data_IF_472229416411
#
_entry.id   IF_472229416411
#
_cell.length_a   1.000
_cell.length_b   1.000
_cell.length_c   1.000
_cell.angle_alpha   90.00
_cell.angle_beta   90.00
_cell.angle_gamma   90.00
#
_symmetry.space_group_name_H-M   'P 1'
#
loop_
_entity.id
_entity.type
_entity.pdbx_description
1 polymer ?
#
# COMPACT_ATOMS: atom_id res chain seq x y z
N UNK A 1 -17.31 23.38 -22.39
CA UNK A 1 -16.08 23.32 -23.05
C UNK A 1 -15.27 22.98 -21.88
N UNK A 2 -14.89 21.96 -21.27
CA UNK A 2 -14.22 21.66 -19.75
C UNK A 2 -12.90 22.34 -19.89
N UNK A 3 -12.88 23.39 -19.25
CA UNK A 3 -11.19 23.84 -19.24
C UNK A 3 -11.18 22.78 -18.01
N UNK A 4 -9.22 22.57 -19.17
CA UNK A 4 -8.24 21.54 -18.81
C UNK A 4 -7.51 22.06 -17.27
N UNK A 5 -8.04 22.00 -16.30
CA UNK A 5 -7.29 22.57 -15.44
C UNK A 5 -6.00 21.51 -15.23
N UNK A 6 -4.75 22.76 -15.61
CA UNK A 6 -3.65 22.13 -14.91
C UNK A 6 -3.14 21.92 -14.00
N UNK A 7 -2.47 21.34 -13.17
CA UNK A 7 -1.75 21.56 -11.63
C UNK A 7 -0.88 22.23 -11.83
N UNK A 8 -0.39 22.93 -10.95
CA UNK A 8 0.99 23.69 -10.23
C UNK A 8 2.34 23.42 -9.38
N UNK A 9 3.18 23.39 -9.49
CA UNK A 9 3.65 23.16 -8.82
C UNK A 9 4.07 24.01 -7.72
N UNK A 10 4.99 24.00 -6.43
CA UNK A 10 5.42 25.08 -5.92
C UNK A 10 6.37 26.33 -6.17
N UNK A 11 6.53 26.39 -7.26
CA UNK A 11 7.10 27.52 -7.75
C UNK A 11 6.03 28.30 -8.63
N UNK A 12 4.78 27.44 -8.47
CA UNK A 12 3.70 28.03 -9.64
C UNK A 12 3.64 27.64 -11.30
N UNK A 13 4.94 27.16 -11.42
CA UNK A 13 4.75 26.49 -12.51
C UNK A 13 4.27 24.97 -13.67
N UNK A 14 3.49 25.42 -14.62
CA UNK A 14 2.29 23.88 -14.48
C UNK A 14 3.16 23.28 -14.88
N UNK A 15 2.54 22.13 -14.54
CA UNK A 15 2.54 20.63 -14.44
C UNK A 15 2.14 19.84 -15.86
N UNK A 16 3.08 19.26 -16.61
CA UNK A 16 3.12 19.08 -17.74
C UNK A 16 2.16 17.65 -17.84
N UNK A 17 1.30 17.28 -18.13
CA UNK A 17 -0.19 16.15 -18.29
C UNK A 17 0.80 14.76 -18.62
N UNK A 18 1.61 14.84 -19.32
CA UNK A 18 2.03 13.29 -19.78
C UNK A 18 3.15 12.79 -18.74
N UNK A 19 3.74 13.60 -17.66
CA UNK A 19 4.50 13.30 -16.35
C UNK A 19 3.33 12.84 -15.05
N UNK A 20 2.29 13.35 -15.20
CA UNK A 20 1.21 13.10 -14.04
C UNK A 20 0.97 11.19 -14.50
N UNK A 21 1.73 10.33 -13.25
CA UNK A 21 1.35 9.61 -13.64
C UNK A 21 0.48 8.74 -12.53
N UNK A 22 -0.12 8.91 -11.63
CA UNK A 22 -1.17 8.95 -10.47
C UNK A 22 -1.56 10.49 -9.96
N UNK A 23 -2.76 10.24 -9.73
CA UNK A 23 -3.66 11.61 -9.03
C UNK A 23 -4.68 11.18 -8.21
N UNK A 24 -5.04 11.21 -6.90
CA UNK A 24 -6.00 11.35 -5.84
C UNK A 24 -6.36 12.54 -5.73
N UNK A 25 -7.23 13.03 -4.42
CA UNK A 25 -8.26 13.99 -4.12
C UNK A 25 -7.49 15.08 -3.95
N UNK A 26 -6.64 14.80 -2.64
CA UNK A 26 -5.42 15.66 -1.96
C UNK A 26 -3.75 16.18 -2.93
N UNK A 27 -3.35 15.06 -4.13
CA UNK A 27 -2.05 14.76 -4.09
C UNK A 27 -2.36 14.31 -5.84
N UNK A 28 -1.26 14.95 -6.71
CA UNK A 28 -0.48 14.09 -7.88
C UNK A 28 0.43 13.61 -7.50
N UNK A 29 1.13 12.19 -8.45
CA UNK A 29 2.58 11.90 -8.58
C UNK A 29 3.14 12.11 -9.86
N UNK A 30 3.87 12.89 -10.18
CA UNK A 30 4.37 12.89 -11.76
C UNK A 30 5.91 12.41 -11.40
N UNK A 31 6.24 11.74 -12.51
CA UNK A 31 7.72 10.94 -13.05
C UNK A 31 8.14 12.28 -14.28
N UNK A 32 9.40 12.03 -13.34
CA UNK A 32 10.66 13.00 -13.62
C UNK A 32 11.79 11.87 -13.40
N UNK A 33 12.45 11.57 -14.42
CA UNK A 33 13.73 10.89 -14.98
C UNK A 33 13.58 9.08 -14.41
N UNK A 34 13.99 9.18 -12.96
CA UNK A 34 14.00 7.86 -12.62
C UNK A 34 13.22 8.00 -11.13
N UNK A 35 12.44 9.22 -10.76
CA UNK A 35 11.98 9.48 -9.83
C UNK A 35 10.24 9.42 -10.01
N UNK A 36 9.62 9.25 -8.97
CA UNK A 36 7.96 9.43 -8.87
C UNK A 36 8.05 10.52 -7.88
N UNK A 37 7.52 11.67 -8.01
CA UNK A 37 7.52 12.90 -7.12
C UNK A 37 6.23 12.98 -7.05
N UNK A 38 5.47 13.17 -5.54
CA UNK A 38 4.07 13.16 -5.33
C UNK A 38 4.04 14.67 -4.52
N UNK A 39 2.94 15.41 -4.84
CA UNK A 39 3.15 16.56 -4.68
C UNK A 39 1.45 17.24 -4.04
N UNK A 40 1.27 18.27 -3.32
CA UNK A 40 -0.40 18.92 -3.05
C UNK A 40 -1.02 19.06 -4.29
N UNK A 41 -1.96 18.65 -4.95
CA UNK A 41 -3.09 19.04 -5.80
C UNK A 41 -3.00 20.88 -5.96
N UNK A 42 -2.68 21.14 -6.39
CA UNK A 42 -3.00 23.05 -6.91
C UNK A 42 -3.42 23.22 -8.18
N UNK A 43 -4.59 24.23 -7.95
CA UNK A 43 -5.59 24.26 -8.95
C UNK A 43 -5.77 25.99 -8.95
N UNK A 44 -5.83 26.52 -10.16
CA UNK A 44 -5.52 27.79 -9.98
C UNK A 44 -7.14 28.87 -9.34
N UNK A 45 -8.45 27.72 -9.09
CA UNK A 45 -9.36 28.45 -8.81
C UNK A 45 -9.46 27.59 -6.91
N UNK A 46 -8.83 27.59 -6.43
CA UNK A 46 -8.36 26.77 -5.01
C UNK A 46 -7.93 27.67 -4.05
N UNK A 47 -8.94 28.07 -3.05
CA UNK A 47 -8.54 28.86 -2.09
C UNK A 47 -7.63 28.84 -1.74
N UNK A 48 -6.36 29.40 -0.56
CA UNK A 48 -5.37 29.18 0.16
C UNK A 48 -5.36 28.51 0.90
N UNK A 49 -6.22 28.35 1.78
CA UNK A 49 -7.29 27.08 3.08
C UNK A 49 -7.31 25.78 2.11
N UNK A 50 -7.97 25.50 0.76
CA UNK A 50 -7.62 23.71 0.09
C UNK A 50 -6.15 23.53 -0.07
N UNK A 51 -5.59 24.71 -0.58
CA UNK A 51 -4.36 24.46 -1.16
C UNK A 51 -3.25 23.76 0.58
N UNK A 52 -3.75 24.64 1.31
CA UNK A 52 -3.16 24.28 2.63
C UNK A 52 -3.60 23.26 3.01
N UNK A 53 -4.68 22.54 3.15
CA UNK A 53 -5.50 21.54 3.50
C UNK A 53 -5.02 20.34 2.79
N UNK A 54 -4.18 20.62 1.20
CA UNK A 54 -3.90 19.36 0.69
C UNK A 54 -2.12 19.48 1.13
N UNK A 55 -1.90 20.43 1.20
CA UNK A 55 -0.13 20.18 1.51
C UNK A 55 0.04 19.34 2.78
N UNK A 56 -1.02 20.11 3.95
CA UNK A 56 -0.84 19.33 5.41
C UNK A 56 -0.87 17.80 5.06
N UNK A 57 -1.82 17.51 4.19
CA UNK A 57 -1.90 15.80 3.81
C UNK A 57 -0.75 15.10 3.30
N UNK A 58 0.30 15.84 2.75
CA UNK A 58 1.67 15.47 2.37
C UNK A 58 2.56 15.72 3.33
N UNK A 59 2.13 16.86 4.47
CA UNK A 59 3.54 16.87 5.43
C UNK A 59 3.09 16.34 6.34
N UNK A 60 2.06 15.40 6.84
CA UNK A 60 1.30 14.33 7.53
C UNK A 60 2.08 12.74 6.68
N UNK A 61 2.07 12.54 5.69
CA UNK A 61 2.64 11.41 5.20
C UNK A 61 4.06 11.33 5.38
N UNK A 62 4.79 12.74 5.25
CA UNK A 62 6.66 12.72 5.35
C UNK A 62 6.59 12.36 7.00
N UNK A 63 6.67 12.51 8.03
CA UNK A 63 6.50 11.99 9.04
C UNK A 63 6.48 10.71 9.56
N UNK A 64 5.52 9.74 8.22
CA UNK A 64 6.08 8.64 8.36
C UNK A 64 6.46 7.96 7.55
N UNK A 65 7.39 8.55 6.19
CA UNK A 65 8.19 8.89 6.00
C UNK A 65 10.07 9.09 7.04
N UNK A 66 9.82 10.05 7.45
CA UNK A 66 10.67 10.20 8.65
C UNK A 66 10.82 9.18 9.82
N UNK A 67 9.75 8.41 9.71
CA UNK A 67 9.58 7.14 11.05
C UNK A 67 10.35 5.99 10.71
N UNK A 68 10.10 5.67 8.97
CA UNK A 68 10.18 4.09 8.67
C UNK A 68 11.77 4.42 7.92
N UNK A 69 12.17 5.28 7.75
CA UNK A 69 13.68 5.88 6.79
C UNK A 69 14.20 6.93 7.50
N UNK A 70 14.87 7.35 8.65
CA UNK A 70 14.58 8.28 8.97
C UNK A 70 16.26 9.05 8.56
N UNK A 71 17.25 8.19 7.81
CA UNK A 71 18.59 8.55 7.17
C UNK A 71 17.81 8.82 5.58
N UNK A 72 16.93 8.42 5.30
CA UNK A 72 16.78 8.39 3.58
C UNK A 72 17.76 7.53 2.47
N UNK A 73 19.31 6.55 3.36
CA UNK A 73 20.04 6.04 2.81
C UNK A 73 19.98 4.58 2.50
N UNK A 74 19.31 4.06 3.72
CA UNK A 74 18.91 2.68 3.70
C UNK A 74 17.49 2.22 3.41
N UNK A 75 17.60 1.58 2.56
CA UNK A 75 15.95 1.41 1.72
C UNK A 75 15.66 0.21 2.58
N UNK A 76 14.08 0.50 3.85
CA UNK A 76 13.25 -0.32 3.58
C UNK A 76 13.07 -1.50 3.11
N UNK A 77 12.92 -3.20 2.91
CA UNK A 77 12.75 -3.99 2.23
C UNK A 77 11.00 -4.30 2.63
N UNK A 78 10.97 -3.86 1.11
CA UNK A 78 9.26 -4.25 0.89
C UNK A 78 8.48 -3.12 1.10
N UNK A 79 9.02 -1.72 1.29
CA UNK A 79 7.90 -0.71 0.97
C UNK A 79 9.31 -0.03 -0.30
N UNK A 80 8.50 0.64 -0.66
CA UNK A 80 9.10 2.16 -2.00
C UNK A 80 10.12 2.88 -0.93
N UNK A 81 10.73 2.85 -1.84
CA UNK A 81 12.52 3.51 -0.91
C UNK A 81 11.75 5.12 -1.64
N UNK A 82 12.05 6.33 -0.15
CA UNK A 82 11.83 7.41 -0.32
C UNK A 82 13.40 7.92 -0.53
N UNK A 83 13.67 8.91 -1.64
CA UNK A 83 14.64 9.44 -2.11
C UNK A 83 14.64 10.93 -1.01
N UNK A 84 14.23 11.48 -0.96
CA UNK A 84 14.01 12.75 -0.02
C UNK A 84 12.94 13.37 0.09
N UNK A 85 12.62 14.36 0.46
CA UNK A 85 11.22 15.31 1.20
C UNK A 85 11.22 16.69 0.69
N UNK A 86 11.97 17.35 -0.17
CA UNK A 86 11.64 18.70 -0.23
C UNK A 86 10.89 19.11 -0.50
N UNK A 87 10.68 20.32 0.48
CA UNK A 87 9.37 21.44 0.86
C UNK A 87 8.21 20.27 0.94
N UNK A 88 7.23 20.36 0.60
CA UNK A 88 6.02 20.12 0.77
C UNK A 88 5.80 18.62 -0.66
N UNK A 89 7.09 18.01 -0.77
CA UNK A 89 6.82 17.00 -1.78
C UNK A 89 7.64 15.49 -1.05
N UNK A 90 7.06 14.59 -1.94
CA UNK A 90 7.91 13.52 -1.59
C UNK A 90 8.18 12.70 -3.04
N UNK A 91 9.80 12.24 -2.82
CA UNK A 91 10.42 12.10 -3.63
C UNK A 91 10.79 11.03 -3.59
N UNK A 92 10.24 9.79 -4.38
CA UNK A 92 10.51 8.55 -4.17
C UNK A 92 11.16 7.60 -5.58
N UNK A 93 11.87 6.42 -5.61
CA UNK A 93 11.89 5.73 -6.53
C UNK A 93 10.72 5.55 -7.37
N UNK A 94 10.97 5.47 -8.51
CA UNK A 94 10.01 5.39 -9.79
C UNK A 94 10.09 3.89 -10.14
N UNK A 95 8.74 3.40 -9.71
CA UNK A 95 8.79 1.45 -9.85
C UNK A 95 8.01 1.39 -11.29
N UNK A 96 8.55 1.01 -12.30
CA UNK A 96 8.33 0.77 -13.94
C UNK A 96 7.25 0.09 -14.41
N UNK A 97 7.14 -0.92 -13.15
CA UNK A 97 6.29 -2.12 -13.39
C UNK A 97 4.93 -1.72 -13.08
N UNK A 98 4.80 -0.36 -12.34
CA UNK A 98 3.42 0.52 -12.35
C UNK A 98 2.91 -0.18 -11.13
N UNK A 99 1.64 -0.13 -11.03
CA UNK A 99 0.53 -0.55 -9.59
C UNK A 99 0.17 -2.44 -10.32
N UNK A 100 0.26 -2.82 -8.98
CA UNK A 100 -0.55 -4.70 -9.44
C UNK A 100 -1.68 -4.81 -9.73
N UNK A 101 -2.59 -3.75 -9.33
CA UNK A 101 -3.83 -3.48 -9.35
C UNK A 101 -3.61 -3.82 -11.53
N UNK A 102 -3.46 -2.73 -12.15
CA UNK A 102 -2.68 -2.77 -13.46
C UNK A 102 -2.48 -3.44 -13.98
N UNK A 103 -1.43 -4.28 -13.46
CA UNK A 103 -0.44 -5.49 -13.82
C UNK A 103 -1.31 -6.80 -14.14
N UNK A 104 -2.20 -6.84 -12.70
CA UNK A 104 -3.43 -8.29 -12.61
C UNK A 104 -4.00 -7.96 -13.58
N UNK A 105 -4.66 -7.05 -14.04
CA UNK A 105 -5.45 -6.58 -14.80
C UNK A 105 -5.18 -6.82 -16.35
N UNK A 106 -4.46 -6.34 -17.08
CA UNK A 106 -3.92 -6.75 -18.43
C UNK A 106 -3.13 -7.87 -19.00
N UNK A 107 -2.70 -8.97 -17.96
CA UNK A 107 -1.86 -9.97 -17.53
C UNK A 107 -2.51 -11.36 -17.15
N UNK A 108 -2.25 -12.16 -17.75
CA UNK A 108 -2.07 -13.88 -16.96
C UNK A 108 -1.93 -14.11 -15.77
N UNK A 109 -2.63 -15.14 -14.76
CA UNK A 109 -2.41 -15.39 -13.73
C UNK A 109 -0.70 -15.54 -12.97
N UNK A 110 0.27 -15.01 -12.78
CA UNK A 110 1.92 -15.06 -12.16
C UNK A 110 1.99 -16.64 -12.07
N UNK A 111 2.97 -16.98 -11.95
CA UNK A 111 3.20 -18.22 -11.93
C UNK A 111 3.59 -18.56 -10.33
N UNK A 112 3.31 -19.69 -9.52
CA UNK A 112 3.11 -20.31 -8.21
C UNK A 112 4.19 -19.47 -7.63
N UNK A 113 5.86 -19.50 -8.48
CA UNK A 113 6.95 -19.35 -7.75
C UNK A 113 6.55 -17.77 -7.97
N UNK A 114 6.02 -16.59 -8.70
CA UNK A 114 6.00 -15.21 -8.79
C UNK A 114 5.56 -14.88 -7.75
N UNK A 115 4.17 -15.75 -7.46
CA UNK A 115 3.24 -15.51 -6.06
C UNK A 115 3.69 -15.40 -5.01
N UNK A 116 4.30 -16.71 -4.86
CA UNK A 116 5.24 -16.79 -3.30
C UNK A 116 6.32 -16.12 -2.93
N UNK A 117 6.89 -15.48 -4.23
CA UNK A 117 7.70 -14.10 -4.05
C UNK A 117 7.66 -13.05 -3.26
N UNK A 118 6.22 -12.50 -4.26
CA UNK A 118 5.09 -11.16 -4.10
C UNK A 118 4.98 -11.60 -2.67
N UNK A 119 3.91 -13.09 -2.11
CA UNK A 119 3.69 -12.58 -0.74
C UNK A 119 4.67 -12.46 0.23
N UNK A 120 6.02 -13.15 -0.03
CA UNK A 120 7.19 -12.43 0.96
C UNK A 120 7.47 -11.29 0.89
N UNK A 121 7.26 -10.83 -0.25
CA UNK A 121 7.79 -9.20 -0.32
C UNK A 121 7.03 -8.33 0.05
N UNK A 122 5.45 -8.55 -0.15
CA UNK A 122 4.65 -7.79 0.99
C UNK A 122 4.53 -8.02 2.42
N UNK A 123 4.94 -9.09 2.79
CA UNK A 123 4.80 -9.63 4.32
C UNK A 123 5.88 -9.04 4.95
N UNK A 124 7.20 -9.09 4.19
CA UNK A 124 8.42 -8.35 4.74
C UNK A 124 8.13 -7.27 4.71
N UNK A 125 7.35 -5.94 4.00
CA UNK A 125 6.90 -4.82 3.77
C UNK A 125 6.35 -4.54 5.14
N UNK A 126 5.28 -5.47 4.93
CA UNK A 126 4.22 -4.65 6.43
C UNK A 126 4.81 -5.56 7.78
N UNK A 127 5.47 -5.92 7.96
CA UNK A 127 6.06 -6.61 8.77
C UNK A 127 7.30 -5.50 9.15
N UNK A 128 8.08 -4.70 8.50
CA UNK A 128 9.01 -3.90 8.74
C UNK A 128 8.27 -2.43 9.40
N UNK A 129 6.75 -2.27 8.33
CA UNK A 129 5.90 -0.88 8.91
C UNK A 129 5.32 -1.55 10.49
N UNK A 130 4.82 -2.23 10.73
CA UNK A 130 4.41 -2.73 12.36
C UNK A 130 5.69 -2.82 13.25
N UNK A 131 6.91 -2.90 12.69
CA UNK A 131 8.09 -3.39 13.52
C UNK A 131 8.29 -1.05 14.16
N UNK A 132 7.86 -0.50 13.08
CA UNK A 132 8.38 0.86 12.88
C UNK A 132 7.31 1.80 14.24
N UNK A 133 6.16 0.72 14.16
CA UNK A 133 5.02 1.49 15.14
C UNK A 133 3.83 1.89 13.83
N UNK A 134 4.15 1.93 12.81
CA UNK A 134 3.16 2.47 11.71
C UNK A 134 2.11 1.61 11.18
N UNK A 135 0.70 1.73 11.07
CA UNK A 135 -0.43 0.71 10.67
C UNK A 135 -0.61 1.65 9.41
N UNK A 136 -0.62 0.84 8.50
CA UNK A 136 -0.54 1.40 7.07
C UNK A 136 -2.21 1.68 6.43
N UNK A 137 -3.41 0.82 7.10
CA UNK A 137 -4.96 1.53 7.10
C UNK A 137 -5.38 1.23 5.03
N UNK A 138 -4.41 1.43 4.70
CA UNK A 138 -4.76 1.21 2.77
C UNK A 138 -3.47 0.15 1.99
N UNK A 139 -4.06 -1.09 2.59
CA UNK A 139 -3.13 -1.81 1.91
C UNK A 139 -4.39 -2.25 0.93
N UNK A 140 -4.16 -2.23 -0.88
CA UNK A 140 -4.59 -3.21 -1.70
C UNK A 140 -3.97 -2.75 -2.80
N UNK A 141 -3.97 -3.60 -3.73
CA UNK A 141 -3.26 -4.10 -4.69
C UNK A 141 -2.91 -2.83 -5.70
N UNK A 142 -3.93 -1.46 -5.60
CA UNK A 142 -3.20 -0.12 -6.28
C UNK A 142 -2.25 0.61 -5.81
N UNK A 143 -2.19 -0.17 -4.45
CA UNK A 143 -1.07 1.07 -3.68
C UNK A 143 0.29 -0.24 -3.40
N UNK A 144 0.49 -1.18 -4.10
CA UNK A 144 1.50 -2.34 -4.53
C UNK A 144 2.44 -2.05 -5.67
N UNK A 145 3.27 -1.25 -6.11
CA UNK A 145 4.04 -0.70 -7.28
C UNK A 145 4.94 -2.25 -7.75
N UNK A 146 5.36 -2.50 -8.83
CA UNK A 146 6.41 -2.77 -9.29
C UNK A 146 7.73 -2.30 -9.93
N UNK A 147 8.91 -3.11 -9.57
CA UNK A 147 10.07 -2.42 -10.43
C UNK A 147 10.34 -3.57 -11.93
N UNK A 148 11.09 -2.67 -12.83
CA UNK A 148 11.08 -3.64 -13.85
C UNK A 148 11.96 -5.39 -13.95
N UNK A 149 12.31 -5.59 -12.41
CA UNK A 149 12.38 -7.09 -12.07
C UNK A 149 11.19 -7.85 -11.58
N UNK A 150 9.81 -6.84 -11.66
CA UNK A 150 9.03 -7.58 -10.68
C UNK A 150 8.59 -7.84 -9.78
N UNK A 151 10.17 -7.26 -8.64
CA UNK A 151 9.55 -7.15 -7.64
C UNK A 151 8.54 -5.95 -6.77
N UNK A 152 7.59 -6.32 -5.51
CA UNK A 152 6.54 -5.41 -5.06
C UNK A 152 7.35 -5.22 -3.88
N UNK A 153 6.72 -3.78 -3.85
CA UNK A 153 6.44 -2.95 -2.23
C UNK A 153 5.64 -2.43 -2.42
N UNK A 154 5.41 -1.91 -1.31
CA UNK A 154 4.21 -0.95 -0.77
C UNK A 154 4.97 0.18 -0.74
N UNK A 155 3.23 1.18 -1.48
CA UNK A 155 3.30 2.55 -1.40
C UNK A 155 2.56 3.03 -0.90
N UNK A 156 2.77 4.44 -1.28
CA UNK A 156 1.30 5.34 -0.29
C UNK A 156 0.84 4.99 1.54
N UNK A 157 1.89 6.02 1.68
CA UNK A 157 1.61 6.25 3.14
C UNK A 157 0.66 7.12 4.03
N UNK A 158 -0.43 7.59 3.36
CA UNK A 158 -1.16 9.00 3.05
C UNK A 158 -2.56 8.91 4.49
N UNK A 159 -2.72 7.70 4.27
CA UNK A 159 -3.48 6.70 5.19
C UNK A 159 -3.14 6.32 6.70
N UNK A 160 -1.74 6.39 6.98
CA UNK A 160 -1.21 5.45 8.29
C UNK A 160 -0.95 6.19 8.77
N UNK A 161 -1.18 5.37 10.01
CA UNK A 161 -1.48 6.08 11.33
C UNK A 161 0.40 5.82 12.24
N UNK A 162 1.09 6.64 13.17
CA UNK A 162 2.02 6.49 13.55
C UNK A 162 1.59 6.17 15.25
N UNK A 163 2.27 4.95 15.81
CA UNK A 163 1.83 5.07 17.06
C UNK A 163 3.27 5.52 17.49
N UNK A 164 2.60 5.43 19.38
CA UNK A 164 3.84 5.88 20.42
C UNK A 164 4.52 4.47 20.42
N UNK A 165 5.97 4.82 20.36
CA UNK A 165 7.08 3.93 20.86
C UNK A 165 6.72 2.85 21.26
N UNK A 166 6.96 2.53 22.31
CA UNK A 166 5.94 1.59 23.57
C UNK A 166 4.92 0.90 23.42
N UNK A 167 4.03 1.69 22.39
CA UNK A 167 2.74 0.93 22.02
C UNK A 167 3.16 -0.59 21.33
N UNK A 168 2.53 -1.41 22.32
CA UNK A 168 1.90 -3.26 21.87
C UNK A 168 0.99 -2.68 20.83
N UNK A 169 1.68 -3.27 19.50
CA UNK A 169 1.08 -3.54 18.45
C UNK A 169 -0.03 -4.25 18.03
N UNK A 170 0.04 -5.31 18.82
CA UNK A 170 -0.98 -6.52 18.65
C UNK A 170 -2.70 -5.68 19.61
N UNK A 171 -2.15 -5.03 20.65
CA UNK A 171 -3.90 -4.00 20.81
C UNK A 171 -3.56 -2.76 20.61
N UNK A 172 -3.29 -2.66 19.80
CA UNK A 172 -3.05 -1.01 19.08
C UNK A 172 -4.15 -0.77 18.50
N UNK A 173 -5.21 0.37 18.27
CA UNK A 173 -5.86 0.64 17.02
C UNK A 173 -5.87 2.02 17.34
N UNK A 174 -5.60 2.54 16.03
CA UNK A 174 -5.53 3.92 15.51
C UNK A 174 -7.05 4.88 15.94
N UNK A 175 -7.01 5.80 15.34
CA UNK A 175 -8.45 6.74 15.46
C UNK A 175 -9.93 6.54 14.74
N UNK A 176 -9.53 5.89 13.30
CA UNK A 176 -9.72 4.76 12.82
C UNK A 176 -10.41 3.39 12.89
N UNK A 177 -10.14 2.98 13.87
CA UNK A 177 -10.03 1.79 14.41
C UNK A 177 -9.10 1.05 13.53
N UNK A 178 -8.43 1.32 13.46
CA UNK A 178 -7.38 0.54 11.86
C UNK A 178 -6.36 -0.28 13.16
N UNK A 179 -5.87 -1.40 12.87
CA UNK A 179 -4.87 -1.84 13.40
C UNK A 179 -4.13 -2.83 12.58
N UNK A 180 -3.13 -3.60 13.21
CA UNK A 180 -1.85 -4.36 12.54
C UNK A 180 -3.23 -5.67 11.63
N UNK A 181 -3.74 -6.25 12.08
CA UNK A 181 -5.20 -6.80 12.15
C UNK A 181 -6.00 -6.64 10.91
N UNK A 182 -6.17 -5.47 10.72
CA UNK A 182 -6.84 -5.36 9.75
C UNK A 182 -6.02 -4.81 8.42
N UNK A 183 -4.88 -4.21 8.54
CA UNK A 183 -3.57 -4.67 8.04
C UNK A 183 -3.31 -5.92 6.90
N UNK A 184 -3.60 -6.71 7.80
CA UNK A 184 -3.34 -7.93 7.58
C UNK A 184 -4.63 -8.56 7.05
N UNK A 185 -5.21 -8.66 7.13
CA UNK A 185 -7.29 -8.76 6.63
C UNK A 185 -6.75 -8.25 4.50
N UNK A 186 -6.81 -7.18 5.00
CA UNK A 186 -6.22 -6.51 3.54
C UNK A 186 -5.40 -6.97 2.91
N UNK A 187 -4.40 -7.62 3.36
CA UNK A 187 -3.13 -8.12 2.33
C UNK A 187 -3.58 -9.92 2.15
N UNK A 188 -4.36 -10.17 2.82
CA UNK A 188 -5.15 -11.71 2.95
C UNK A 188 -6.09 -10.91 1.10
N UNK A 189 -6.80 -9.89 1.14
CA UNK A 189 -7.51 -9.34 -0.16
C UNK A 189 -6.45 -9.65 -1.36
N UNK A 190 -5.06 -8.59 -1.02
CA UNK A 190 -4.15 -8.59 -1.70
C UNK A 190 -3.79 -9.80 -2.60
N UNK A 191 -3.58 -10.93 -1.58
CA UNK A 191 -3.18 -12.48 -1.70
C UNK A 191 -3.92 -13.10 -2.52
N UNK A 192 -5.41 -12.71 -2.36
CA UNK A 192 -6.34 -13.82 -3.24
C UNK A 192 -6.46 -12.74 -4.30
N UNK A 193 -6.45 -11.56 -4.44
CA UNK A 193 -6.08 -11.19 -6.07
C UNK A 193 -5.06 -11.77 -7.01
N UNK A 194 -4.08 -11.66 -6.11
CA UNK A 194 -1.91 -12.53 -7.25
C UNK A 194 -2.73 -13.81 -6.96
N UNK A 195 -3.66 -14.31 -6.07
CA UNK A 195 -3.55 -16.32 -6.10
C UNK A 195 -4.41 -16.53 -7.02
N UNK A 196 -5.77 -15.92 -7.60
CA UNK A 196 -6.65 -15.68 -8.04
C UNK A 196 -6.54 -15.65 -9.60
N UNK A 197 -6.31 -14.29 -9.43
CA UNK A 197 -6.17 -13.62 -10.77
C UNK A 197 -7.75 -12.76 -10.49
N UNK A 198 -8.79 -12.62 -9.76
CA UNK A 198 -9.76 -11.77 -9.12
C UNK A 198 -9.78 -10.97 -8.23
N UNK A 199 -10.12 -9.14 -9.03
CA UNK A 199 -10.04 -8.41 -8.07
C UNK A 199 -11.19 -8.64 -7.17
N UNK A 200 -10.60 -7.77 -5.81
CA UNK A 200 -12.11 -7.56 -4.73
C UNK A 200 -12.43 -6.19 -4.82
N UNK A 201 -13.89 -5.54 -4.19
CA UNK A 201 -13.85 -4.21 -3.99
C UNK A 201 -14.45 -4.31 -2.60
N UNK A 202 -14.03 -5.14 -1.66
CA UNK A 202 -14.08 -5.15 -0.43
C UNK A 202 -13.37 -3.94 0.31
N UNK A 203 -14.40 -2.91 1.00
CA UNK A 203 -14.29 -2.05 1.62
C UNK A 203 -14.21 -2.61 3.31
N UNK A 204 -13.23 -2.53 3.94
CA UNK A 204 -13.09 -2.48 5.57
C UNK A 204 -13.96 -1.38 5.86
N UNK A 205 -13.93 -0.06 5.63
CA UNK A 205 -14.61 1.02 6.02
C UNK A 205 -16.10 1.08 6.30
N UNK A 206 -16.44 0.88 7.33
CA UNK A 206 -18.17 1.80 7.12
C UNK A 206 -18.61 2.89 6.25
N UNK A 207 -19.90 2.78 5.10
CA UNK A 207 -19.98 3.93 4.68
C UNK A 207 -20.49 4.91 4.81
N UNK A 208 -20.65 5.38 6.06
CA UNK A 208 -20.64 6.80 6.39
C UNK A 208 -19.78 7.48 6.32
N UNK A 209 -20.36 8.04 4.74
CA UNK A 209 -19.67 9.57 4.74
C UNK A 209 -18.15 10.47 5.20
N UNK A 210 -17.26 10.00 4.01
CA UNK A 210 -15.90 10.75 3.96
C UNK A 210 -15.04 11.42 5.23
N UNK A 211 -15.49 10.96 6.13
CA UNK A 211 -14.83 11.87 7.41
C UNK A 211 -14.54 11.52 8.69
N UNK A 212 -15.56 10.23 9.23
CA UNK A 212 -15.77 9.17 10.47
C UNK A 212 -15.77 7.98 10.17
N UNK A 213 -15.29 7.31 8.75
CA UNK A 213 -15.09 5.87 8.94
C UNK A 213 -14.35 5.33 9.25
N UNK A 214 -14.88 4.70 10.29
CA UNK A 214 -14.01 3.48 11.32
C UNK A 214 -13.68 2.19 10.54
N UNK A 215 -12.77 1.68 10.21
CA UNK A 215 -12.62 0.15 10.10
C UNK A 215 -13.24 -1.03 11.25
N UNK A 216 -13.56 -2.13 10.29
CA UNK A 216 -14.53 -3.18 11.18
C UNK A 216 -13.62 -3.95 10.62
N UNK A 217 -13.10 -4.99 11.31
CA UNK A 217 -12.76 -6.50 11.12
C UNK A 217 -13.68 -7.33 10.01
N UNK A 218 -13.78 -8.05 8.95
CA UNK A 218 -14.97 -8.04 8.22
C UNK A 218 -15.33 -9.41 8.72
N UNK A 219 -16.44 -9.67 8.69
CA UNK A 219 -17.13 -11.07 8.76
C UNK A 219 -16.99 -11.81 7.76
N UNK A 220 -16.38 -13.46 7.82
CA UNK A 220 -16.00 -14.48 6.92
C UNK A 220 -17.18 -14.38 5.66
N UNK A 221 -18.78 -14.35 5.60
CA UNK A 221 -19.36 -14.04 4.61
C UNK A 221 -19.11 -12.85 3.60
N UNK A 222 -18.42 -11.64 4.09
CA UNK A 222 -17.92 -10.73 3.55
C UNK A 222 -16.83 -10.43 2.55
N UNK A 223 -16.01 -11.89 3.12
CA UNK A 223 -14.95 -12.56 2.20
C UNK A 223 -14.84 -13.38 1.08
N UNK A 224 -14.14 -12.98 -0.07
CA UNK A 224 -14.38 -14.21 -0.46
C UNK A 224 -14.38 -15.81 -0.77
N UNK A 225 -14.86 -17.00 -1.31
CA UNK A 225 -14.72 -17.95 -0.78
C UNK A 225 -13.44 -18.64 -1.47
N UNK A 226 -12.33 -19.00 -0.73
CA UNK A 226 -11.44 -19.75 -1.31
C UNK A 226 -11.58 -21.34 -1.77
N UNK A 227 -11.11 -21.68 -2.93
CA UNK A 227 -11.00 -22.98 -3.79
C UNK A 227 -10.37 -24.14 -3.26
N UNK A 228 -10.46 -25.39 -2.60
CA UNK A 228 -10.03 -25.92 -2.25
C UNK A 228 -8.52 -26.61 -2.06
N UNK A 229 -8.37 -26.19 -3.93
CA UNK A 229 -7.12 -26.44 -4.04
C UNK A 229 -5.80 -25.33 -4.34
N UNK A 230 -6.81 -24.16 -3.38
CA UNK A 230 -5.58 -22.90 -4.29
C UNK A 230 -4.42 -22.94 -2.64
N UNK A 231 -3.15 -23.08 -3.52
CA UNK A 231 -1.98 -23.16 -2.89
C UNK A 231 -1.52 -22.56 -1.17
N UNK A 232 -1.83 -21.49 -2.11
CA UNK A 232 -2.11 -20.03 0.13
C UNK A 232 -3.10 -20.15 0.66
N UNK A 233 -4.20 -21.15 0.26
CA UNK A 233 -5.20 -20.98 1.28
C UNK A 233 -5.11 -20.99 2.68
N UNK A 234 -4.39 -21.90 3.40
CA UNK A 234 -3.79 -21.58 4.52
C UNK A 234 -3.65 -20.16 4.88
N UNK A 235 -2.87 -19.98 4.50
CA UNK A 235 -2.34 -18.50 4.30
C UNK A 235 -3.51 -16.98 4.82
N UNK A 236 -4.18 -17.27 3.18
CA UNK A 236 -5.16 -16.26 3.21
C UNK A 236 -6.42 -16.56 3.99
N UNK A 237 -6.43 -17.55 4.28
CA UNK A 237 -7.66 -18.02 5.43
C UNK A 237 -7.22 -17.72 7.34
N UNK A 238 -6.00 -17.56 7.20
CA UNK A 238 -4.97 -16.77 8.46
C UNK A 238 -5.48 -15.06 7.99
N UNK A 239 -5.11 -14.50 7.50
CA UNK A 239 -5.15 -13.00 7.38
C UNK A 239 -6.78 -12.53 7.77
N UNK A 240 -7.46 -13.65 7.00
CA UNK A 240 -9.00 -13.20 7.27
C UNK A 240 -9.55 -13.77 8.36
N UNK A 241 -8.66 -14.17 10.10
CA UNK A 241 -8.82 -13.93 11.05
C UNK A 241 -8.30 -13.38 12.16
N UNK A 242 -9.43 -12.37 12.76
CA UNK A 242 -8.79 -11.20 13.66
C UNK A 242 -7.37 -12.02 14.40
N UNK A 243 -6.83 -11.55 15.11
CA UNK A 243 -6.08 -12.26 15.82
C UNK A 243 -4.78 -13.26 14.95
N UNK A 244 -5.30 -13.84 13.73
CA UNK A 244 -4.81 -15.05 13.17
C UNK A 244 -3.65 -15.11 13.26
N UNK A 245 -2.54 -14.73 13.53
CA UNK A 245 -1.06 -14.91 13.38
C UNK A 245 -0.35 -14.65 15.10
N UNK A 246 -1.08 -14.65 15.75
CA UNK A 246 -0.98 -13.77 17.15
C UNK A 246 0.02 -13.15 17.25
N UNK A 247 0.91 -12.59 18.27
CA UNK A 247 2.02 -11.87 18.72
C UNK A 247 3.21 -12.14 17.02
N UNK A 248 3.12 -12.39 16.25
CA UNK A 248 4.28 -12.99 15.38
C UNK A 248 3.73 -11.90 13.95
N UNK A 249 2.22 -11.68 13.72
CA UNK A 249 1.63 -10.59 12.66
C UNK A 249 2.38 -11.06 11.77
N UNK A 250 2.82 -10.13 10.51
CA UNK A 250 3.33 -10.13 9.48
C UNK A 250 4.17 -11.46 9.35
N UNK A 251 5.12 -11.92 10.51
CA UNK A 251 6.67 -12.53 10.22
C UNK A 251 5.48 -14.08 10.40
N UNK A 252 4.17 -14.30 10.82
CA UNK A 252 3.83 -15.73 11.00
C UNK A 252 3.26 -16.06 9.47
N UNK A 253 2.88 -14.94 8.29
CA UNK A 253 2.82 -15.14 6.88
C UNK A 253 4.60 -16.11 7.08
N UNK A 254 5.64 -15.41 7.19
CA UNK A 254 6.85 -15.82 6.57
C UNK A 254 7.33 -17.10 6.65
N UNK A 255 6.83 -17.37 7.75
CA UNK A 255 7.08 -18.36 8.57
C UNK A 255 6.41 -19.96 8.19
N UNK A 256 4.94 -19.72 7.61
CA UNK A 256 4.31 -20.39 6.79
C UNK A 256 4.68 -20.74 5.29
N UNK A 257 4.66 -19.44 4.78
CA UNK A 257 5.63 -19.51 3.47
C UNK A 257 6.99 -20.43 3.40
N UNK A 258 7.85 -20.67 4.11
CA UNK A 258 8.90 -21.00 4.21
C UNK A 258 8.65 -23.05 4.21
N UNK A 259 7.69 -23.11 4.92
CA UNK A 259 7.14 -24.30 5.04
C UNK A 259 6.54 -24.58 3.87
N UNK A 260 5.98 -24.19 2.62
CA UNK A 260 5.43 -24.07 1.46
C UNK A 260 6.62 -25.16 0.71
N UNK A 261 6.23 -26.25 0.36
CA UNK A 261 7.41 -26.96 -0.90
C UNK A 261 6.23 -26.69 -2.09
N UNK A 262 6.65 -25.67 -2.96
CA UNK A 262 6.41 -25.47 -4.34
C UNK A 262 6.73 -26.62 -5.18
N UNK A 263 5.22 -27.55 -5.56
CA UNK A 263 5.59 -28.70 -6.22
C UNK A 263 6.95 -28.41 -7.75
N UNK A 264 7.88 -28.60 -7.94
CA UNK A 264 8.36 -28.39 -9.19
C UNK A 264 7.87 -29.48 -9.77
N UNK A 265 7.34 -28.17 -10.96
CA UNK A 265 7.15 -28.94 -12.61
C UNK A 265 8.18 -30.23 -12.58
N UNK A 266 7.55 -31.41 -12.79
CA UNK A 266 7.69 -32.49 -13.21
C UNK A 266 8.31 -31.86 -15.03
N UNK A 267 9.80 -31.98 -15.05
CA UNK A 267 10.00 -31.59 -17.03
C UNK A 267 9.36 -33.12 -17.33
N UNK A 268 7.86 -32.96 -17.81
CA UNK A 268 7.57 -34.15 -19.65
C UNK A 268 8.90 -34.46 -20.11
#
# INVERSE_FOLDING_TARGET
>A
MNSVYCPIDDEGHYIQLHTIIASGDAALVAHRDDMAIKMAIVYANYTLEEVEENRSKIRREQEVWRRIQPDFETPVEGIVQCLDLPGDTIEMKYMSGGTLSKWLEHRARPSIQLQKRWFRQLAIGLHNLHQRRVIHSDILSRNILLDGSLNVAICDLGASSIMPIDTIMANAVDEYNCSIWTDLCQLGLVFYEIATGRMTSISLYDNGGSDNAVARFPSRDMLPALGKRLWARDIIETCWREGGYGAAGAAGILAKLDKLHVPRRRRR
#
